data_IF_777644151995
#
_entry.id   IF_777644151995
#
_cell.length_a   1.000
_cell.length_b   1.000
_cell.length_c   1.000
_cell.angle_alpha   90.00
_cell.angle_beta   90.00
_cell.angle_gamma   90.00
#
_symmetry.space_group_name_H-M   'P 1'
#
loop_
_entity.id
_entity.type
_entity.pdbx_description
1 polymer ?
2 non-polymer ?
3 water ?
#
# COMPACT_ATOMS: atom_id res chain seq x y z
N UNK A 1 -14.62 -20.71 11.38
CA UNK A 1 -13.19 -20.92 11.48
C UNK A 1 -12.52 -20.71 10.13
N UNK A 2 -11.19 -20.77 10.12
CA UNK A 2 -10.42 -20.51 8.91
C UNK A 2 -10.71 -21.51 7.78
N UNK A 3 -10.88 -21.02 6.56
CA UNK A 3 -10.93 -21.93 5.42
C UNK A 3 -9.86 -21.66 4.37
N UNK A 4 -9.25 -22.72 3.86
CA UNK A 4 -8.17 -22.59 2.89
C UNK A 4 -8.62 -23.06 1.51
N UNK A 5 -8.31 -22.29 0.48
CA UNK A 5 -8.61 -22.68 -0.90
C UNK A 5 -7.59 -22.08 -1.86
N UNK A 6 -7.50 -22.65 -3.06
CA UNK A 6 -6.64 -22.09 -4.10
C UNK A 6 -7.41 -21.04 -4.87
N UNK A 7 -6.76 -19.92 -5.16
CA UNK A 7 -7.39 -18.81 -5.87
C UNK A 7 -7.78 -19.17 -7.29
N UNK A 8 -8.92 -18.64 -7.75
CA UNK A 8 -9.43 -18.81 -9.12
C UNK A 8 -9.34 -17.49 -9.86
N UNK A 9 -9.64 -17.53 -11.16
CA UNK A 9 -9.66 -16.31 -11.96
C UNK A 9 -10.49 -15.22 -11.31
N UNK A 10 -11.62 -15.62 -10.72
CA UNK A 10 -12.56 -14.69 -10.07
C UNK A 10 -11.92 -13.89 -8.93
N UNK A 11 -10.85 -14.44 -8.35
CA UNK A 11 -10.18 -13.82 -7.22
C UNK A 11 -9.10 -12.80 -7.58
N UNK A 12 -8.86 -12.59 -8.87
CA UNK A 12 -7.71 -11.77 -9.27
C UNK A 12 -7.67 -10.33 -8.70
N UNK A 13 -8.79 -9.63 -8.70
CA UNK A 13 -8.73 -8.26 -8.18
C UNK A 13 -8.35 -8.25 -6.69
N UNK A 14 -8.73 -9.28 -5.94
CA UNK A 14 -8.33 -9.38 -4.53
C UNK A 14 -6.84 -9.67 -4.37
N UNK A 15 -6.33 -10.59 -5.19
CA UNK A 15 -4.91 -10.93 -5.18
C UNK A 15 -4.05 -9.74 -5.52
N UNK A 16 -4.52 -8.95 -6.49
CA UNK A 16 -3.84 -7.73 -6.88
C UNK A 16 -3.80 -6.75 -5.71
N UNK A 17 -4.92 -6.52 -5.06
CA UNK A 17 -4.97 -5.61 -3.91
C UNK A 17 -4.09 -6.08 -2.76
N UNK A 18 -4.17 -7.36 -2.46
CA UNK A 18 -3.39 -7.90 -1.36
C UNK A 18 -1.89 -7.83 -1.65
N UNK A 19 -1.50 -8.08 -2.90
CA UNK A 19 -0.08 -7.94 -3.25
C UNK A 19 0.42 -6.50 -3.03
N UNK A 20 -0.35 -5.51 -3.46
CA UNK A 20 0.07 -4.13 -3.20
C UNK A 20 0.18 -3.85 -1.70
N UNK A 21 -0.81 -4.33 -0.96
CA UNK A 21 -0.86 -4.15 0.47
C UNK A 21 0.39 -4.75 1.14
N UNK A 22 0.76 -5.94 0.67
CA UNK A 22 1.93 -6.66 1.15
C UNK A 22 3.21 -5.88 0.89
N UNK A 23 3.38 -5.40 -0.33
CA UNK A 23 4.60 -4.70 -0.70
C UNK A 23 4.72 -3.41 0.09
N UNK A 24 3.61 -2.71 0.28
CA UNK A 24 3.65 -1.48 1.03
C UNK A 24 4.00 -1.75 2.49
N UNK A 25 3.42 -2.81 3.06
CA UNK A 25 3.79 -3.30 4.39
C UNK A 25 5.30 -3.59 4.48
N UNK A 26 5.89 -4.07 3.39
CA UNK A 26 7.33 -4.36 3.36
C UNK A 26 8.20 -3.09 3.28
N UNK A 27 7.57 -1.94 3.05
CA UNK A 27 8.30 -0.68 3.03
C UNK A 27 8.56 -0.10 1.66
N UNK A 28 8.05 -0.75 0.62
CA UNK A 28 8.31 -0.29 -0.73
C UNK A 28 7.51 0.98 -1.04
N UNK A 29 8.09 1.85 -1.86
CA UNK A 29 7.43 3.10 -2.22
C UNK A 29 6.55 2.91 -3.45
N UNK A 30 5.21 2.99 -3.25
CA UNK A 30 4.23 2.75 -4.30
C UNK A 30 4.08 3.94 -5.25
N UNK A 31 5.17 4.18 -5.99
CA UNK A 31 5.49 5.35 -6.78
C UNK A 31 4.79 5.44 -8.12
N UNK A 32 4.37 4.29 -8.62
CA UNK A 32 3.81 4.20 -9.95
C UNK A 32 2.63 3.25 -9.85
N UNK A 33 1.76 3.27 -10.86
CA UNK A 33 0.58 2.45 -10.87
C UNK A 33 0.93 1.14 -11.57
N UNK A 34 0.88 0.01 -10.87
CA UNK A 34 1.17 -1.27 -11.53
C UNK A 34 -0.05 -2.19 -11.61
N UNK A 35 -1.25 -1.61 -11.52
CA UNK A 35 -2.43 -2.45 -11.53
C UNK A 35 -2.52 -3.27 -12.81
N UNK A 36 -2.26 -2.65 -13.94
CA UNK A 36 -2.38 -3.35 -15.22
C UNK A 36 -1.46 -4.56 -15.25
N UNK A 37 -0.21 -4.34 -14.86
CA UNK A 37 0.81 -5.40 -14.94
C UNK A 37 0.56 -6.53 -13.95
N UNK A 38 0.12 -6.17 -12.75
CA UNK A 38 -0.24 -7.19 -11.74
C UNK A 38 -1.41 -8.03 -12.25
N UNK A 39 -2.44 -7.37 -12.76
CA UNK A 39 -3.64 -8.09 -13.25
C UNK A 39 -3.31 -9.01 -14.40
N UNK A 40 -2.46 -8.54 -15.31
CA UNK A 40 -2.01 -9.37 -16.43
C UNK A 40 -1.17 -10.56 -15.94
N UNK A 41 -0.29 -10.32 -14.97
CA UNK A 41 0.54 -11.40 -14.40
C UNK A 41 -0.32 -12.53 -13.81
N UNK A 42 -1.31 -12.16 -13.00
CA UNK A 42 -2.19 -13.14 -12.38
C UNK A 42 -3.04 -13.83 -13.43
N UNK A 43 -3.62 -13.05 -14.33
CA UNK A 43 -4.41 -13.66 -15.42
C UNK A 43 -3.66 -14.73 -16.20
N UNK A 44 -2.46 -14.39 -16.65
CA UNK A 44 -1.65 -15.31 -17.43
C UNK A 44 -1.14 -16.52 -16.66
N UNK A 45 -0.58 -16.31 -15.49
CA UNK A 45 0.06 -17.40 -14.75
C UNK A 45 -0.98 -18.31 -14.10
N UNK A 46 -2.10 -17.76 -13.68
CA UNK A 46 -3.15 -18.64 -13.14
C UNK A 46 -3.75 -19.47 -14.27
N UNK A 47 -4.00 -18.85 -15.42
CA UNK A 47 -4.65 -19.55 -16.51
C UNK A 47 -3.81 -20.71 -16.99
N UNK A 48 -2.49 -20.55 -16.99
CA UNK A 48 -1.54 -21.56 -17.45
C UNK A 48 -1.03 -22.46 -16.32
N UNK A 49 -1.53 -22.25 -15.10
CA UNK A 49 -1.13 -23.04 -13.94
C UNK A 49 0.35 -22.96 -13.61
N UNK A 50 0.98 -21.86 -14.01
CA UNK A 50 2.38 -21.58 -13.65
C UNK A 50 2.49 -20.80 -12.33
N UNK A 51 1.33 -20.53 -11.73
CA UNK A 51 1.24 -19.92 -10.41
C UNK A 51 0.10 -20.60 -9.64
N UNK A 52 0.35 -20.95 -8.38
CA UNK A 52 -0.71 -21.40 -7.48
C UNK A 52 -0.70 -20.50 -6.24
N UNK A 53 -1.82 -19.87 -5.96
CA UNK A 53 -1.87 -18.96 -4.81
C UNK A 53 -2.95 -19.43 -3.85
N UNK A 54 -2.51 -19.85 -2.67
CA UNK A 54 -3.43 -20.33 -1.65
C UNK A 54 -3.92 -19.12 -0.84
N UNK A 55 -5.17 -19.19 -0.42
CA UNK A 55 -5.71 -18.15 0.45
C UNK A 55 -6.36 -18.74 1.70
N UNK A 56 -6.26 -18.00 2.79
CA UNK A 56 -6.92 -18.37 4.04
C UNK A 56 -8.00 -17.34 4.23
N UNK A 57 -9.23 -17.79 4.42
CA UNK A 57 -10.37 -16.89 4.52
C UNK A 57 -11.13 -17.13 5.82
N UNK A 58 -11.71 -16.06 6.35
CA UNK A 58 -12.65 -16.17 7.44
C UNK A 58 -13.77 -15.16 7.20
N UNK A 59 -15.01 -15.57 7.41
CA UNK A 59 -16.15 -14.69 7.12
C UNK A 59 -16.00 -14.12 5.71
N UNK A 60 -15.47 -14.96 4.82
CA UNK A 60 -15.10 -14.54 3.47
C UNK A 60 -14.43 -13.17 3.35
N UNK A 61 -13.48 -12.93 4.25
CA UNK A 61 -12.45 -11.91 4.07
C UNK A 61 -11.12 -12.66 4.07
N UNK A 62 -10.21 -12.27 3.18
CA UNK A 62 -8.91 -12.96 3.12
C UNK A 62 -8.03 -12.55 4.29
N UNK A 63 -7.60 -13.54 5.05
CA UNK A 63 -6.70 -13.38 6.18
C UNK A 63 -5.23 -13.51 5.78
N UNK A 64 -4.95 -14.44 4.87
CA UNK A 64 -3.57 -14.66 4.44
C UNK A 64 -3.52 -15.16 2.99
N UNK A 65 -2.40 -14.91 2.33
CA UNK A 65 -2.14 -15.49 1.02
C UNK A 65 -0.73 -16.08 1.02
N UNK A 66 -0.46 -16.93 0.03
CA UNK A 66 0.87 -17.50 -0.16
C UNK A 66 0.88 -18.14 -1.54
N UNK A 67 1.89 -17.84 -2.35
CA UNK A 67 1.90 -18.41 -3.71
C UNK A 67 3.21 -19.11 -4.05
N UNK A 68 3.13 -19.97 -5.05
CA UNK A 68 4.34 -20.59 -5.58
C UNK A 68 4.23 -20.49 -7.09
N UNK A 69 5.30 -20.03 -7.72
CA UNK A 69 5.42 -19.94 -9.18
C UNK A 69 6.42 -21.00 -9.64
N UNK A 70 6.12 -21.62 -10.78
CA UNK A 70 7.03 -22.66 -11.29
C UNK A 70 7.86 -22.08 -12.42
N UNK A 71 9.17 -22.08 -12.21
CA UNK A 71 10.08 -21.39 -13.09
C UNK A 71 11.11 -22.38 -13.63
N UNK A 72 11.55 -22.17 -14.87
CA UNK A 72 12.44 -23.10 -15.57
C UNK A 72 13.85 -22.52 -15.65
N UNK A 73 14.82 -23.28 -15.14
CA UNK A 73 16.23 -22.93 -15.26
C UNK A 73 16.91 -24.07 -16.02
N UNK A 74 18.15 -23.86 -16.49
CA UNK A 74 18.79 -24.98 -17.18
C UNK A 74 19.03 -26.18 -16.27
N UNK A 75 18.78 -27.41 -16.78
CA UNK A 75 19.07 -28.60 -15.98
C UNK A 75 20.50 -28.64 -15.46
N UNK A 76 20.67 -29.23 -14.27
CA UNK A 76 21.99 -29.52 -13.75
C UNK A 76 21.97 -30.87 -13.06
N UNK A 77 23.13 -31.38 -12.68
CA UNK A 77 23.18 -32.73 -12.11
C UNK A 77 22.42 -32.86 -10.79
N UNK A 78 22.24 -31.74 -10.09
CA UNK A 78 21.55 -31.74 -8.81
C UNK A 78 20.07 -31.32 -8.92
N UNK A 79 19.62 -31.09 -10.13
CA UNK A 79 18.25 -30.72 -10.40
C UNK A 79 18.00 -31.03 -11.87
N UNK A 80 17.76 -32.30 -12.21
CA UNK A 80 17.83 -32.70 -13.62
C UNK A 80 16.83 -32.04 -14.56
N UNK A 81 15.68 -31.61 -14.03
CA UNK A 81 14.67 -30.95 -14.86
C UNK A 81 14.94 -29.44 -14.98
N UNK A 82 15.73 -28.91 -14.07
CA UNK A 82 16.00 -27.49 -14.01
C UNK A 82 14.88 -26.63 -13.40
N UNK A 83 13.74 -27.25 -13.12
CA UNK A 83 12.60 -26.50 -12.61
C UNK A 83 12.77 -26.18 -11.14
N UNK A 84 12.19 -25.05 -10.72
CA UNK A 84 12.17 -24.66 -9.32
C UNK A 84 10.82 -24.07 -8.99
N UNK A 85 10.44 -24.15 -7.73
CA UNK A 85 9.25 -23.47 -7.26
C UNK A 85 9.74 -22.16 -6.65
N UNK A 86 9.09 -21.07 -7.01
CA UNK A 86 9.49 -19.75 -6.52
C UNK A 86 8.36 -19.26 -5.61
N UNK A 87 8.65 -19.12 -4.32
CA UNK A 87 7.61 -18.75 -3.37
C UNK A 87 7.50 -17.23 -3.27
N UNK A 88 6.26 -16.74 -3.19
CA UNK A 88 6.01 -15.32 -3.33
C UNK A 88 4.62 -14.99 -2.79
N UNK A 89 4.28 -13.69 -2.79
CA UNK A 89 2.95 -13.25 -2.43
C UNK A 89 2.50 -13.77 -1.08
N UNK A 90 3.42 -13.84 -0.13
CA UNK A 90 3.02 -14.25 1.21
C UNK A 90 2.66 -13.05 2.07
N UNK A 91 1.48 -13.12 2.66
CA UNK A 91 0.98 -12.02 3.48
C UNK A 91 0.05 -12.63 4.51
N UNK A 92 0.22 -12.24 5.76
CA UNK A 92 -0.74 -12.57 6.80
C UNK A 92 -1.23 -11.26 7.44
N UNK A 93 -2.53 -11.12 7.62
CA UNK A 93 -3.14 -9.98 8.30
C UNK A 93 -2.40 -9.76 9.62
N UNK A 94 -1.99 -8.51 9.91
CA UNK A 94 -1.17 -8.25 11.10
C UNK A 94 -1.72 -8.81 12.42
N UNK A 95 -3.01 -8.63 12.69
CA UNK A 95 -3.56 -9.14 13.95
C UNK A 95 -3.60 -10.67 13.98
N UNK A 96 -3.35 -11.31 12.84
CA UNK A 96 -3.33 -12.76 12.76
C UNK A 96 -1.92 -13.35 12.73
N UNK A 97 -0.91 -12.50 12.76
CA UNK A 97 0.47 -12.98 12.70
C UNK A 97 0.92 -13.73 13.96
N UNK A 98 1.98 -14.51 13.83
CA UNK A 98 2.52 -15.28 14.95
C UNK A 98 1.70 -16.47 15.41
N UNK A 99 0.76 -16.91 14.56
CA UNK A 99 -0.05 -18.07 14.88
C UNK A 99 0.34 -19.30 14.03
N UNK A 100 1.35 -19.13 13.20
CA UNK A 100 1.80 -20.24 12.36
C UNK A 100 1.11 -20.31 11.01
N UNK A 101 0.41 -19.25 10.63
CA UNK A 101 -0.32 -19.28 9.37
C UNK A 101 0.61 -19.35 8.15
N UNK A 102 1.56 -18.44 8.07
CA UNK A 102 2.54 -18.48 6.99
C UNK A 102 3.31 -19.81 6.98
N UNK A 103 3.67 -20.31 8.15
CA UNK A 103 4.40 -21.60 8.23
C UNK A 103 3.57 -22.77 7.66
N UNK A 104 2.29 -22.81 8.00
CA UNK A 104 1.40 -23.81 7.46
C UNK A 104 1.17 -23.62 5.96
N UNK A 105 1.16 -22.37 5.50
CA UNK A 105 1.08 -22.10 4.06
C UNK A 105 2.30 -22.68 3.34
N UNK A 106 3.49 -22.51 3.92
CA UNK A 106 4.70 -23.08 3.33
C UNK A 106 4.53 -24.59 3.12
N UNK A 107 3.90 -25.28 4.08
CA UNK A 107 3.65 -26.73 3.91
C UNK A 107 2.81 -26.98 2.66
N UNK A 108 1.76 -26.17 2.46
CA UNK A 108 0.90 -26.35 1.31
C UNK A 108 1.64 -26.07 0.00
N UNK A 109 2.53 -25.09 0.02
CA UNK A 109 3.29 -24.75 -1.19
C UNK A 109 4.30 -25.83 -1.54
N UNK A 110 4.96 -26.38 -0.53
CA UNK A 110 5.87 -27.49 -0.73
C UNK A 110 5.10 -28.65 -1.37
N UNK A 111 3.87 -28.85 -0.94
CA UNK A 111 3.07 -29.91 -1.55
C UNK A 111 2.78 -29.65 -3.05
N UNK A 112 2.50 -28.40 -3.41
CA UNK A 112 2.29 -28.07 -4.83
C UNK A 112 3.53 -28.45 -5.64
N UNK A 113 4.69 -28.20 -5.06
CA UNK A 113 5.96 -28.50 -5.73
C UNK A 113 6.15 -29.99 -5.96
N UNK A 114 5.93 -30.78 -4.91
CA UNK A 114 6.11 -32.23 -4.99
C UNK A 114 5.16 -32.84 -6.01
N UNK A 115 3.93 -32.35 -6.05
CA UNK A 115 2.94 -32.91 -6.98
C UNK A 115 3.33 -32.66 -8.45
N UNK A 116 4.28 -31.75 -8.65
CA UNK A 116 4.77 -31.41 -9.99
C UNK A 116 6.21 -31.87 -10.17
N UNK A 117 6.67 -32.77 -9.30
CA UNK A 117 8.03 -33.30 -9.38
C UNK A 117 9.11 -32.23 -9.29
N UNK A 118 8.91 -31.29 -8.38
CA UNK A 118 9.88 -30.24 -8.12
C UNK A 118 10.40 -30.39 -6.71
N UNK A 119 11.71 -30.30 -6.54
CA UNK A 119 12.32 -30.52 -5.23
C UNK A 119 13.25 -29.41 -4.79
N UNK A 120 13.32 -28.35 -5.59
CA UNK A 120 14.11 -27.18 -5.22
C UNK A 120 13.19 -25.96 -5.19
N UNK A 121 13.15 -25.27 -4.06
CA UNK A 121 12.32 -24.07 -3.90
C UNK A 121 13.20 -22.89 -3.59
N UNK A 122 12.83 -21.71 -4.06
CA UNK A 122 13.62 -20.54 -3.74
C UNK A 122 12.67 -19.38 -3.51
N UNK A 123 13.19 -18.31 -2.92
CA UNK A 123 12.38 -17.13 -2.66
C UNK A 123 13.29 -15.96 -2.34
N UNK A 124 12.72 -14.75 -2.34
CA UNK A 124 13.42 -13.57 -1.86
C UNK A 124 12.80 -13.16 -0.53
N UNK A 125 13.62 -13.17 0.52
CA UNK A 125 13.11 -12.98 1.87
C UNK A 125 12.95 -11.50 2.21
N UNK A 126 11.78 -11.13 2.70
CA UNK A 126 11.54 -9.81 3.24
C UNK A 126 12.04 -9.78 4.68
N UNK A 127 11.98 -8.61 5.32
CA UNK A 127 12.43 -8.47 6.71
C UNK A 127 11.65 -9.37 7.67
N UNK A 128 10.34 -9.40 7.50
CA UNK A 128 9.49 -10.19 8.37
C UNK A 128 9.47 -11.65 7.95
N UNK A 129 9.70 -11.89 6.67
CA UNK A 129 9.64 -13.23 6.15
C UNK A 129 10.84 -14.04 6.56
N UNK A 130 11.99 -13.37 6.68
CA UNK A 130 13.28 -14.06 6.78
C UNK A 130 13.40 -15.10 7.92
N UNK A 131 13.09 -14.69 9.17
CA UNK A 131 13.12 -15.63 10.30
C UNK A 131 12.13 -16.79 10.13
N UNK A 132 11.00 -16.53 9.47
CA UNK A 132 10.04 -17.61 9.18
C UNK A 132 10.66 -18.65 8.25
N UNK A 133 11.27 -18.18 7.16
CA UNK A 133 11.89 -19.07 6.19
C UNK A 133 13.14 -19.75 6.77
N UNK A 134 13.92 -19.01 7.55
CA UNK A 134 15.09 -19.58 8.21
C UNK A 134 14.65 -20.71 9.14
N UNK A 135 13.63 -20.44 9.95
CA UNK A 135 13.09 -21.44 10.86
C UNK A 135 12.64 -22.69 10.10
N UNK A 136 12.10 -22.47 8.90
CA UNK A 136 11.56 -23.56 8.07
C UNK A 136 12.63 -24.40 7.38
N UNK A 137 13.84 -23.87 7.23
CA UNK A 137 14.89 -24.62 6.58
C UNK A 137 15.47 -23.99 5.33
N UNK A 138 14.99 -22.82 4.94
CA UNK A 138 15.58 -22.17 3.78
C UNK A 138 17.02 -21.77 4.12
N UNK A 139 17.91 -21.86 3.13
CA UNK A 139 19.32 -21.61 3.34
C UNK A 139 19.84 -20.37 2.60
N UNK A 140 20.68 -19.60 3.29
CA UNK A 140 21.49 -18.52 2.70
C UNK A 140 22.07 -18.94 1.36
N UNK A 141 22.13 -18.00 0.41
CA UNK A 141 22.65 -18.26 -0.92
C UNK A 141 23.56 -17.13 -1.43
N UNK A 142 24.81 -17.11 -0.98
CA UNK A 142 25.75 -16.07 -1.37
C UNK A 142 26.01 -16.02 -2.89
N UNK A 143 25.55 -17.04 -3.62
CA UNK A 143 25.82 -17.12 -5.05
C UNK A 143 24.92 -16.24 -5.94
N UNK A 144 23.75 -15.82 -5.46
CA UNK A 144 22.83 -15.03 -6.29
C UNK A 144 23.24 -13.58 -6.35
N UNK A 145 23.42 -13.05 -7.56
CA UNK A 145 23.82 -11.66 -7.73
C UNK A 145 22.89 -10.99 -8.72
N UNK A 146 22.71 -9.68 -8.59
CA UNK A 146 21.78 -8.98 -9.46
C UNK A 146 22.36 -7.67 -10.01
N UNK A 147 22.05 -7.42 -11.28
CA UNK A 147 22.49 -6.21 -11.97
C UNK A 147 21.27 -5.37 -12.32
N UNK A 148 21.30 -4.11 -11.94
CA UNK A 148 20.26 -3.16 -12.31
C UNK A 148 20.73 -2.31 -13.48
N UNK A 149 20.12 -2.49 -14.64
CA UNK A 149 20.60 -1.84 -15.86
C UNK A 149 20.46 -0.31 -15.87
N UNK A 150 19.65 0.23 -14.95
CA UNK A 150 19.58 1.68 -14.79
C UNK A 150 20.73 2.24 -13.94
N UNK A 151 21.45 1.35 -13.26
CA UNK A 151 22.52 1.74 -12.33
C UNK A 151 23.95 1.53 -12.84
N UNK A 152 24.16 0.48 -13.63
CA UNK A 152 25.52 0.19 -14.10
C UNK A 152 25.61 0.07 -15.61
N UNK A 153 26.60 0.76 -16.17
CA UNK A 153 26.86 0.77 -17.61
C UNK A 153 28.20 1.41 -17.92
N UNK B 1 12.46 18.26 -14.87
CA UNK B 1 11.85 19.06 -13.81
C UNK B 1 10.56 18.41 -13.30
N UNK B 2 10.16 18.83 -12.11
CA UNK B 2 8.94 18.33 -11.49
C UNK B 2 7.73 19.04 -12.10
N UNK B 3 6.64 18.30 -12.30
CA UNK B 3 5.39 18.93 -12.69
C UNK B 3 4.34 18.63 -11.64
N UNK B 4 3.39 19.55 -11.52
CA UNK B 4 2.32 19.48 -10.53
C UNK B 4 0.99 19.40 -11.26
N UNK B 5 0.07 18.59 -10.75
CA UNK B 5 -1.23 18.44 -11.39
C UNK B 5 -2.24 17.95 -10.39
N UNK B 6 -3.51 18.25 -10.62
CA UNK B 6 -4.60 17.74 -9.79
C UNK B 6 -4.93 16.31 -10.16
N UNK B 7 -5.10 15.47 -9.15
CA UNK B 7 -5.41 14.07 -9.36
C UNK B 7 -6.77 13.92 -10.01
N UNK B 8 -6.84 13.00 -10.97
CA UNK B 8 -8.08 12.64 -11.65
C UNK B 8 -8.54 11.27 -11.14
N UNK B 9 -9.72 10.85 -11.59
CA UNK B 9 -10.27 9.57 -11.15
C UNK B 9 -9.32 8.41 -11.42
N UNK B 10 -8.56 8.50 -12.50
CA UNK B 10 -7.66 7.42 -12.91
C UNK B 10 -6.53 7.22 -11.90
N UNK B 11 -6.30 8.23 -11.05
CA UNK B 11 -5.16 8.24 -10.13
C UNK B 11 -5.49 7.64 -8.77
N UNK B 12 -6.72 7.20 -8.59
CA UNK B 12 -7.13 6.77 -7.27
C UNK B 12 -6.27 5.65 -6.72
N UNK B 13 -5.95 4.67 -7.55
CA UNK B 13 -5.12 3.58 -7.07
C UNK B 13 -3.80 4.07 -6.47
N UNK B 14 -3.18 5.03 -7.16
CA UNK B 14 -1.96 5.69 -6.70
C UNK B 14 -2.17 6.39 -5.35
N UNK B 15 -3.23 7.20 -5.29
CA UNK B 15 -3.54 7.97 -4.09
C UNK B 15 -3.75 7.06 -2.89
N UNK B 16 -4.41 5.93 -3.11
CA UNK B 16 -4.65 4.99 -2.03
C UNK B 16 -3.35 4.40 -1.48
N UNK B 17 -2.47 3.98 -2.39
CA UNK B 17 -1.20 3.37 -1.97
C UNK B 17 -0.27 4.37 -1.29
N UNK B 18 -0.19 5.57 -1.84
CA UNK B 18 0.68 6.58 -1.23
C UNK B 18 0.17 7.00 0.15
N UNK B 19 -1.15 7.11 0.32
CA UNK B 19 -1.67 7.46 1.65
C UNK B 19 -1.23 6.42 2.69
N UNK B 20 -1.29 5.14 2.35
CA UNK B 20 -0.85 4.13 3.32
C UNK B 20 0.62 4.27 3.67
N UNK B 21 1.43 4.53 2.64
CA UNK B 21 2.85 4.80 2.82
C UNK B 21 3.01 5.99 3.74
N UNK B 22 2.20 7.02 3.51
CA UNK B 22 2.25 8.23 4.31
C UNK B 22 2.01 7.94 5.79
N UNK B 23 0.90 7.26 6.08
CA UNK B 23 0.52 6.99 7.46
C UNK B 23 1.59 6.15 8.15
N UNK B 24 2.08 5.13 7.47
CA UNK B 24 3.19 4.36 8.01
C UNK B 24 4.35 5.27 8.36
N UNK B 25 4.67 6.20 7.46
CA UNK B 25 5.77 7.13 7.71
C UNK B 25 5.52 8.02 8.93
N UNK B 26 4.26 8.16 9.33
CA UNK B 26 3.92 8.97 10.51
C UNK B 26 4.13 8.17 11.78
N UNK B 27 4.47 6.90 11.63
CA UNK B 27 4.72 6.04 12.76
C UNK B 27 3.50 5.25 13.19
N UNK B 28 2.53 5.16 12.29
CA UNK B 28 1.31 4.42 12.58
C UNK B 28 1.41 3.00 12.05
N UNK B 29 0.96 2.03 12.86
CA UNK B 29 0.95 0.63 12.44
C UNK B 29 -0.25 0.30 11.56
N UNK B 30 0.00 -0.32 10.39
CA UNK B 30 -1.00 -0.68 9.38
C UNK B 30 -1.73 -2.01 9.67
N UNK B 31 -2.59 -2.06 10.67
CA UNK B 31 -3.22 -3.33 11.06
C UNK B 31 -4.67 -3.58 10.66
N UNK B 32 -5.11 -2.97 9.57
CA UNK B 32 -6.42 -3.29 9.03
C UNK B 32 -6.44 -2.89 7.59
N UNK B 33 -7.19 -3.64 6.79
CA UNK B 33 -7.31 -3.32 5.38
C UNK B 33 -8.20 -2.09 5.24
N UNK B 34 -7.58 -0.93 5.07
CA UNK B 34 -8.34 0.28 4.78
C UNK B 34 -8.38 0.49 3.29
N UNK B 35 -7.82 -0.46 2.54
CA UNK B 35 -7.75 -0.31 1.11
C UNK B 35 -9.13 -0.09 0.50
N UNK B 36 -10.12 -0.82 0.98
CA UNK B 36 -11.44 -0.73 0.38
C UNK B 36 -12.12 0.58 0.77
N UNK B 37 -11.93 0.95 2.02
CA UNK B 37 -12.51 2.19 2.54
C UNK B 37 -11.88 3.43 1.89
N UNK B 38 -10.54 3.44 1.83
CA UNK B 38 -9.83 4.53 1.15
C UNK B 38 -10.26 4.70 -0.30
N UNK B 39 -10.45 3.64 -0.88
CA UNK B 39 -10.86 3.66 -2.28
C UNK B 39 -12.26 4.25 -2.45
N UNK B 40 -13.16 3.87 -1.70
CA UNK B 40 -14.49 4.46 -1.64
C UNK B 40 -14.42 5.96 -1.37
N UNK B 41 -13.68 6.34 -0.34
CA UNK B 41 -13.47 7.75 0.03
C UNK B 41 -13.04 8.63 -1.17
N UNK B 42 -11.97 8.22 -1.83
CA UNK B 42 -11.47 8.95 -2.99
C UNK B 42 -12.48 9.04 -4.14
N UNK B 43 -13.08 7.92 -4.53
CA UNK B 43 -14.10 7.98 -5.59
C UNK B 43 -15.24 8.93 -5.22
N UNK B 44 -15.76 8.79 -4.00
CA UNK B 44 -16.82 9.68 -3.55
C UNK B 44 -16.43 11.16 -3.59
N UNK B 45 -15.34 11.49 -2.90
CA UNK B 45 -14.96 12.90 -2.71
C UNK B 45 -14.42 13.57 -3.99
N UNK B 46 -13.62 12.86 -4.77
CA UNK B 46 -13.15 13.44 -6.03
C UNK B 46 -14.30 13.70 -6.99
N UNK B 47 -15.19 12.72 -7.11
CA UNK B 47 -16.31 12.78 -8.06
C UNK B 47 -17.25 13.94 -7.76
N UNK B 48 -17.43 14.22 -6.47
CA UNK B 48 -18.34 15.27 -6.04
C UNK B 48 -17.61 16.58 -5.73
N UNK B 49 -16.32 16.62 -6.03
CA UNK B 49 -15.52 17.84 -5.86
C UNK B 49 -15.50 18.29 -4.40
N UNK B 50 -15.47 17.31 -3.50
CA UNK B 50 -15.36 17.59 -2.08
C UNK B 50 -13.92 17.39 -1.58
N UNK B 51 -13.03 17.03 -2.52
CA UNK B 51 -11.60 16.87 -2.23
C UNK B 51 -10.81 17.29 -3.47
N UNK B 52 -9.72 17.99 -3.26
CA UNK B 52 -8.76 18.25 -4.33
C UNK B 52 -7.42 17.76 -3.84
N UNK B 53 -6.78 16.89 -4.62
CA UNK B 53 -5.47 16.39 -4.25
C UNK B 53 -4.44 16.68 -5.33
N UNK B 54 -3.51 17.57 -5.01
CA UNK B 54 -2.38 17.89 -5.87
C UNK B 54 -1.28 16.83 -5.84
N UNK B 55 -0.68 16.61 -7.00
CA UNK B 55 0.40 15.65 -7.17
C UNK B 55 1.64 16.36 -7.66
N UNK B 56 2.78 16.03 -7.08
CA UNK B 56 4.07 16.45 -7.62
C UNK B 56 4.68 15.22 -8.24
N UNK B 57 5.17 15.36 -9.46
CA UNK B 57 5.56 14.23 -10.29
C UNK B 57 6.89 14.51 -10.97
N UNK B 58 7.61 13.44 -11.32
CA UNK B 58 8.76 13.57 -12.22
C UNK B 58 9.02 12.22 -12.88
N UNK B 59 8.99 12.21 -14.21
CA UNK B 59 9.08 10.97 -14.97
C UNK B 59 7.78 10.17 -14.86
N UNK B 60 6.68 10.87 -14.58
CA UNK B 60 5.41 10.20 -14.28
C UNK B 60 5.51 9.34 -13.03
N UNK B 61 6.54 9.62 -12.22
CA UNK B 61 6.73 8.97 -10.93
C UNK B 61 6.36 9.96 -9.84
N UNK B 62 5.44 9.59 -8.96
CA UNK B 62 4.96 10.56 -7.98
C UNK B 62 5.99 10.83 -6.88
N UNK B 63 6.17 12.11 -6.58
CA UNK B 63 7.13 12.58 -5.56
C UNK B 63 6.42 13.05 -4.30
N UNK B 64 5.27 13.71 -4.47
CA UNK B 64 4.54 14.26 -3.34
C UNK B 64 3.03 14.34 -3.60
N UNK B 65 2.26 14.34 -2.52
CA UNK B 65 0.82 14.60 -2.56
C UNK B 65 0.48 15.69 -1.53
N UNK B 66 -0.65 16.35 -1.76
CA UNK B 66 -1.23 17.29 -0.79
C UNK B 66 -2.67 17.48 -1.17
N UNK B 67 -3.58 17.34 -0.20
CA UNK B 67 -5.01 17.44 -0.47
C UNK B 67 -5.73 18.39 0.48
N UNK B 68 -6.85 18.89 0.00
CA UNK B 68 -7.76 19.64 0.84
C UNK B 68 -9.18 19.12 0.63
N UNK B 69 -9.86 18.82 1.74
CA UNK B 69 -11.26 18.39 1.70
C UNK B 69 -12.10 19.56 2.16
N UNK B 70 -13.30 19.67 1.59
CA UNK B 70 -14.21 20.75 1.98
C UNK B 70 -15.31 20.18 2.86
N UNK B 71 -15.29 20.61 4.12
CA UNK B 71 -16.15 20.02 5.13
C UNK B 71 -17.19 21.04 5.62
N UNK B 72 -18.42 20.61 5.80
CA UNK B 72 -19.50 21.49 6.26
C UNK B 72 -19.67 21.37 7.78
N UNK B 73 -19.39 22.45 8.51
CA UNK B 73 -19.75 22.53 9.93
C UNK B 73 -20.90 23.52 10.11
N UNK B 74 -21.52 23.55 11.29
CA UNK B 74 -22.59 24.52 11.52
C UNK B 74 -22.07 25.95 11.35
N UNK B 75 -22.76 26.75 10.52
CA UNK B 75 -22.41 28.17 10.42
C UNK B 75 -22.31 28.84 11.79
N UNK B 76 -21.38 29.79 11.91
CA UNK B 76 -21.20 30.53 13.14
C UNK B 76 -20.83 31.95 12.78
N UNK B 77 -20.85 32.85 13.77
CA UNK B 77 -20.58 34.27 13.51
C UNK B 77 -19.17 34.48 12.98
N UNK B 78 -18.26 33.59 13.33
CA UNK B 78 -16.85 33.71 12.92
C UNK B 78 -16.56 32.92 11.64
N UNK B 79 -17.57 32.25 11.10
CA UNK B 79 -17.43 31.50 9.87
C UNK B 79 -18.81 31.38 9.25
N UNK B 80 -19.20 32.44 8.55
CA UNK B 80 -20.55 32.63 8.05
C UNK B 80 -21.18 31.38 7.46
N UNK B 81 -20.45 30.71 6.57
CA UNK B 81 -20.99 29.58 5.82
C UNK B 81 -20.79 28.25 6.55
N UNK B 82 -19.99 28.26 7.60
CA UNK B 82 -19.67 27.04 8.33
C UNK B 82 -18.69 26.09 7.62
N UNK B 83 -18.36 26.36 6.36
CA UNK B 83 -17.48 25.45 5.64
C UNK B 83 -16.00 25.68 5.98
N UNK B 84 -15.23 24.59 6.02
CA UNK B 84 -13.79 24.67 6.29
C UNK B 84 -13.02 23.83 5.28
N UNK B 85 -11.80 24.24 5.01
CA UNK B 85 -10.91 23.39 4.23
C UNK B 85 -10.17 22.53 5.24
N UNK B 86 -10.08 21.24 4.97
CA UNK B 86 -9.38 20.33 5.85
C UNK B 86 -8.21 19.74 5.07
N UNK B 87 -7.00 20.12 5.45
CA UNK B 87 -5.80 19.72 4.75
C UNK B 87 -5.36 18.35 5.26
N UNK B 88 -4.95 17.52 4.31
CA UNK B 88 -4.72 16.11 4.60
C UNK B 88 -3.94 15.48 3.45
N UNK B 89 -3.57 14.22 3.62
CA UNK B 89 -2.86 13.46 2.58
C UNK B 89 -1.60 14.15 2.10
N UNK B 90 -0.89 14.80 3.01
CA UNK B 90 0.37 15.42 2.66
C UNK B 90 1.53 14.45 2.86
N UNK B 91 2.26 14.23 1.77
CA UNK B 91 3.38 13.30 1.76
C UNK B 91 4.43 13.82 0.81
N UNK B 92 5.69 13.72 1.24
CA UNK B 92 6.80 13.89 0.33
C UNK B 92 7.73 12.68 0.46
N UNK B 93 8.13 12.10 -0.67
CA UNK B 93 9.03 10.95 -0.62
C UNK B 93 10.25 11.34 0.20
N UNK B 94 10.71 10.42 1.07
CA UNK B 94 11.85 10.70 1.95
C UNK B 94 13.01 11.43 1.24
N UNK B 95 13.48 10.93 0.10
CA UNK B 95 14.67 11.53 -0.51
C UNK B 95 14.44 12.93 -1.08
N UNK B 96 13.22 13.44 -1.00
CA UNK B 96 12.92 14.77 -1.53
C UNK B 96 12.47 15.77 -0.46
N UNK B 97 12.47 15.31 0.78
CA UNK B 97 12.05 16.16 1.88
C UNK B 97 13.04 17.26 2.18
N UNK B 98 12.54 18.38 2.70
CA UNK B 98 13.38 19.49 3.08
C UNK B 98 13.76 20.35 1.90
N UNK B 99 12.99 20.27 0.83
CA UNK B 99 13.23 21.12 -0.33
C UNK B 99 12.08 22.09 -0.56
N UNK B 100 11.19 22.18 0.43
CA UNK B 100 10.07 23.10 0.39
C UNK B 100 8.88 22.61 -0.41
N UNK B 101 8.84 21.32 -0.74
CA UNK B 101 7.74 20.80 -1.55
C UNK B 101 6.38 20.96 -0.85
N UNK B 102 6.27 20.42 0.37
CA UNK B 102 5.01 20.51 1.13
C UNK B 102 4.63 21.97 1.41
N UNK B 103 5.63 22.80 1.66
CA UNK B 103 5.38 24.22 1.92
C UNK B 103 4.76 24.87 0.70
N UNK B 104 5.30 24.57 -0.48
CA UNK B 104 4.71 25.06 -1.72
C UNK B 104 3.33 24.45 -1.94
N UNK B 105 3.16 23.20 -1.51
CA UNK B 105 1.87 22.52 -1.66
C UNK B 105 0.80 23.25 -0.85
N UNK B 106 1.19 23.75 0.33
CA UNK B 106 0.30 24.53 1.17
C UNK B 106 -0.29 25.72 0.40
N UNK B 107 0.55 26.43 -0.37
CA UNK B 107 0.09 27.58 -1.13
C UNK B 107 -1.02 27.19 -2.11
N UNK B 108 -0.84 26.04 -2.76
CA UNK B 108 -1.83 25.56 -3.72
C UNK B 108 -3.14 25.19 -3.04
N UNK B 109 -3.04 24.57 -1.87
CA UNK B 109 -4.23 24.22 -1.10
C UNK B 109 -4.99 25.47 -0.60
N UNK B 110 -4.23 26.48 -0.18
CA UNK B 110 -4.83 27.74 0.25
C UNK B 110 -5.60 28.39 -0.90
N UNK B 111 -5.01 28.35 -2.09
CA UNK B 111 -5.70 28.82 -3.29
C UNK B 111 -7.03 28.08 -3.55
N UNK B 112 -7.02 26.75 -3.42
CA UNK B 112 -8.24 25.96 -3.58
C UNK B 112 -9.35 26.45 -2.66
N UNK B 113 -8.99 26.73 -1.41
CA UNK B 113 -9.97 27.21 -0.44
C UNK B 113 -10.51 28.59 -0.83
N UNK B 114 -9.62 29.50 -1.23
CA UNK B 114 -10.04 30.84 -1.61
C UNK B 114 -11.04 30.83 -2.76
N UNK B 115 -10.75 30.03 -3.79
CA UNK B 115 -11.61 29.94 -4.97
C UNK B 115 -13.02 29.45 -4.63
N UNK B 116 -13.17 28.86 -3.45
CA UNK B 116 -14.48 28.36 -3.03
C UNK B 116 -15.07 29.16 -1.86
N UNK B 117 -14.53 30.37 -1.67
CA UNK B 117 -14.98 31.26 -0.59
C UNK B 117 -14.84 30.64 0.80
N UNK B 118 -13.72 29.95 1.01
CA UNK B 118 -13.41 29.38 2.31
C UNK B 118 -12.20 30.10 2.91
N UNK B 119 -12.31 30.57 4.15
CA UNK B 119 -11.21 31.28 4.82
C UNK B 119 -10.70 30.59 6.08
N UNK B 120 -11.38 29.53 6.50
CA UNK B 120 -10.92 28.78 7.67
C UNK B 120 -10.41 27.41 7.21
N UNK B 121 -9.12 27.16 7.42
CA UNK B 121 -8.52 25.88 7.07
C UNK B 121 -7.93 25.21 8.29
N UNK B 122 -8.30 23.94 8.53
CA UNK B 122 -7.75 23.22 9.66
C UNK B 122 -7.07 21.92 9.22
N UNK B 123 -6.34 21.31 10.15
CA UNK B 123 -5.67 20.03 9.90
C UNK B 123 -5.28 19.40 11.24
N UNK B 124 -4.89 18.14 11.19
CA UNK B 124 -4.27 17.47 12.32
C UNK B 124 -2.78 17.28 12.01
N UNK B 125 -1.92 17.81 12.87
CA UNK B 125 -0.48 17.81 12.59
C UNK B 125 0.20 16.49 12.94
N UNK B 126 1.03 16.00 12.03
CA UNK B 126 1.93 14.88 12.33
C UNK B 126 3.21 15.43 12.94
N UNK B 127 4.10 14.55 13.39
CA UNK B 127 5.39 14.96 13.92
C UNK B 127 6.20 15.80 12.92
N UNK B 128 6.25 15.34 11.68
CA UNK B 128 7.08 15.99 10.65
C UNK B 128 6.36 17.17 10.00
N UNK B 129 5.03 17.16 10.07
CA UNK B 129 4.26 18.23 9.45
C UNK B 129 4.14 19.44 10.35
N UNK B 130 4.13 19.20 11.66
CA UNK B 130 3.88 20.27 12.63
C UNK B 130 4.75 21.52 12.39
N UNK B 131 6.06 21.33 12.20
CA UNK B 131 6.97 22.47 11.99
C UNK B 131 6.57 23.33 10.80
N UNK B 132 6.20 22.70 9.69
CA UNK B 132 5.79 23.42 8.49
C UNK B 132 4.53 24.26 8.73
N UNK B 133 3.56 23.67 9.40
CA UNK B 133 2.27 24.32 9.57
C UNK B 133 2.40 25.50 10.53
N UNK B 134 3.21 25.34 11.58
CA UNK B 134 3.44 26.42 12.53
C UNK B 134 4.00 27.65 11.80
N UNK B 135 5.13 27.46 11.12
CA UNK B 135 5.77 28.54 10.38
C UNK B 135 4.79 29.22 9.41
N UNK B 136 3.91 28.42 8.83
CA UNK B 136 2.98 28.92 7.81
C UNK B 136 1.93 29.84 8.41
N UNK B 137 1.59 29.62 9.67
CA UNK B 137 0.56 30.41 10.33
C UNK B 137 -0.54 29.60 10.99
N UNK B 138 -0.49 28.27 10.88
CA UNK B 138 -1.47 27.44 11.58
C UNK B 138 -1.30 27.61 13.09
N UNK B 139 -2.41 27.84 13.77
CA UNK B 139 -2.39 28.16 15.20
C UNK B 139 -2.94 27.03 16.04
N UNK B 140 -2.25 26.73 17.13
CA UNK B 140 -2.64 25.68 18.06
C UNK B 140 -4.08 25.82 18.53
N UNK B 141 -4.62 24.75 19.08
CA UNK B 141 -6.03 24.71 19.43
C UNK B 141 -6.32 23.92 20.70
N UNK B 142 -6.71 24.62 21.76
CA UNK B 142 -7.18 23.97 22.97
C UNK B 142 -8.70 23.81 22.90
N UNK B 143 -9.22 23.78 21.67
CA UNK B 143 -10.64 23.61 21.43
C UNK B 143 -11.02 22.14 21.31
N UNK B 144 -10.25 21.42 20.48
CA UNK B 144 -10.65 20.11 20.00
C UNK B 144 -10.46 18.98 21.01
N UNK B 145 -11.53 18.23 21.24
CA UNK B 145 -11.49 17.07 22.11
C UNK B 145 -12.08 15.88 21.37
N UNK B 146 -11.55 14.69 21.64
CA UNK B 146 -11.98 13.48 20.96
C UNK B 146 -12.19 12.32 21.95
N UNK B 147 -13.28 11.58 21.76
CA UNK B 147 -13.61 10.48 22.64
C UNK B 147 -13.60 9.23 21.78
N UNK B 148 -12.94 8.19 22.28
CA UNK B 148 -12.90 6.92 21.55
C UNK B 148 -13.80 5.90 22.24
N UNK B 149 -14.86 5.51 21.55
CA UNK B 149 -15.89 4.67 22.15
C UNK B 149 -15.42 3.26 22.46
N UNK B 150 -14.29 2.87 21.88
CA UNK B 150 -13.69 1.56 22.15
C UNK B 150 -12.93 1.58 23.48
N UNK B 151 -12.35 2.72 23.81
CA UNK B 151 -11.60 2.87 25.05
C UNK B 151 -12.53 3.17 26.21
N UNK B 152 -13.41 4.13 26.04
CA UNK B 152 -14.28 4.57 27.12
C UNK B 152 -15.75 4.26 26.81
N UNK B 153 -16.21 3.13 27.35
CA UNK B 153 -17.59 2.71 27.16
C UNK B 153 -18.45 3.18 28.32
N UNK B 154 -19.44 2.37 28.69
CA UNK B 154 -20.37 2.72 29.75
C UNK B 154 -20.03 2.05 31.07
X LIG C 1 5.04 -22.12 18.30
X LIG C 1 5.87 -21.05 18.66
X LIG C 1 6.01 -19.93 17.81
X LIG C 1 5.29 -19.91 16.54
X LIG C 1 4.43 -21.00 16.17
X LIG C 1 4.31 -22.10 17.01
X LIG C 1 3.45 -23.20 16.62
X LIG C 1 3.86 -20.71 14.89
X LIG C 1 4.33 -19.47 14.48
X LIG C 1 5.24 -18.98 15.50
X LIG C 1 5.83 -17.64 15.48
X LIG C 1 7.20 -17.89 14.81
X LIG C 1 8.12 -18.79 15.35
X LIG C 1 7.63 -16.49 14.44
X LIG C 1 8.30 -15.71 15.40
X LIG C 1 9.90 -15.65 15.50
X LIG C 1 10.27 -15.18 16.94
X LIG C 1 10.44 -14.65 14.46
X LIG C 1 10.50 -17.02 15.24
X LIG C 1 6.26 -15.93 13.91
X LIG C 1 5.27 -16.49 14.83
X LIG C 1 5.89 -15.87 12.44
X LIG C 1 5.57 -17.15 11.94
X LIG C 1 4.18 -17.42 11.24
X LIG C 1 3.00 -17.24 12.20
X LIG C 1 4.25 -18.81 10.63
X LIG C 1 4.11 -16.36 10.07
X LIG C 1 2.96 -15.26 9.93
X LIG C 1 2.96 -14.21 11.08
X LIG C 1 1.62 -15.92 9.72
X LIG C 1 3.24 -14.54 8.56
X LIG C 1 4.58 -13.05 7.17
X LIG C 1 4.54 -14.13 8.25
X LIG C 1 6.00 -12.81 6.70
X LIG C 1 3.69 -13.51 6.06
X LIG C 1 4.02 -11.72 7.80
X LIG C 1 4.83 -11.26 8.84
X LIG C 1 3.66 -10.65 6.80
X LIG C 1 2.61 -10.68 6.15
X LIG C 1 4.59 -9.56 6.67
X LIG C 1 4.37 -8.51 5.68
X LIG C 1 4.45 -9.03 4.29
X LIG C 1 5.69 -9.86 4.09
X LIG C 1 6.79 -9.47 4.52
X LIG C 1 5.54 -11.12 3.44
X LIG C 1 6.68 -11.88 2.98
X LIG C 1 7.32 -11.42 1.69
X LIG C 1 8.61 -12.49 1.10
X LIG C 1 7.99 -13.80 0.24
X LIG C 1 6.79 -13.90 0.08
X LIG C 1 8.90 -14.89 -0.19
X LIG D 1 14.85 24.56 1.17
X LIG D 1 15.44 23.83 2.21
X LIG D 1 14.70 23.57 3.39
X LIG D 1 13.34 24.06 3.53
X LIG D 1 12.73 24.81 2.47
X LIG D 1 13.45 25.06 1.30
X LIG D 1 12.84 25.81 0.23
X LIG D 1 11.40 25.16 2.88
X LIG D 1 11.18 24.64 4.15
X LIG D 1 12.40 23.96 4.58
X LIG D 1 12.62 23.25 5.81
X LIG D 1 11.54 23.96 6.67
X LIG D 1 11.81 25.19 7.26
X LIG D 1 10.78 22.86 7.41
X LIG D 1 10.67 22.85 8.81
X LIG D 1 11.69 22.02 9.73
X LIG D 1 13.08 21.91 9.03
X LIG D 1 11.11 20.60 9.97
X LIG D 1 11.83 22.73 11.06
X LIG D 1 11.18 21.55 6.64
X LIG D 1 12.53 21.83 6.06
X LIG D 1 10.13 20.86 5.80
X LIG D 1 9.64 21.68 4.77
X LIG D 1 9.18 21.06 3.41
X LIG D 1 10.43 20.68 2.58
X LIG D 1 8.33 22.07 2.67
X LIG D 1 8.33 19.77 3.75
X LIG D 1 8.48 18.38 2.97
X LIG D 1 9.80 17.64 3.43
X LIG D 1 8.42 18.60 1.49
X LIG D 1 7.26 17.46 3.39
X LIG D 1 6.01 16.21 5.07
X LIG D 1 6.87 17.42 4.73
X LIG D 1 5.30 16.37 6.39
X LIG D 1 5.02 16.03 3.97
X LIG D 1 7.00 15.00 5.17
X LIG D 1 7.94 15.19 6.18
X LIG D 1 6.36 13.64 5.15
X LIG D 1 5.96 13.16 4.10
X LIG D 1 6.36 12.86 6.39
X LIG D 1 5.60 11.60 6.49
X LIG D 1 4.14 11.83 6.30
X LIG D 1 3.66 13.07 7.00
X LIG D 1 4.04 13.34 8.15
X LIG D 1 2.79 13.98 6.31
X LIG D 1 2.02 14.93 7.08
X LIG D 1 0.80 14.41 7.77
X LIG D 1 -0.25 15.68 8.45
X LIG D 1 -1.16 16.45 7.28
X LIG D 1 -1.21 15.97 6.16
X LIG D 1 -2.04 17.59 7.64
#
# INVERSE_FOLDING_TARGET
>A
MMNYRKADMKDISLLVSIRKRQLIDEGIEPNIDIDKELTRYFNNKLANNLLVEWIAEENNQIIATAAIAFIDFPPTYTNKTGRKGYITNMYTEPTSRGNGIATGMLDRLVNEAKERNIHKICLVASKLGRPVYKKYGFQDTDEWLELNLLEHHHHHH
>B
MMNYRKADMKDISLLVSIRKRQLIDEGIEPNIDIDKELTRYFNNKLANNLLVEWIAEENNQIIATAAIAFIDFPPTYTNKTGRKGYITNMYTEPTSRGNGIATGMLDRLVNEAKERNIHKICLVASKLGRPVYKKYGFQDTDEWLELNLLEHHHHHH
>C hetero
1 ACO N1A C2A N3A C4A C5A C6A N6A N7A C8A N9A C1B C2B O2B C3B O3B P3B O7A O8A O9A C4B O4B C5B O5B P1A O1A O2A O3A P2A O4A O5A O6A CBP CCP CDP CEP CAP OAP C9P O9P N8P C7P C6P C5P O5P N4P C3P C2P S1P C O CH3
>D hetero
1 ACO N1A C2A N3A C4A C5A C6A N6A N7A C8A N9A C1B C2B O2B C3B O3B P3B O7A O8A O9A C4B O4B C5B O5B P1A O1A O2A O3A P2A O4A O5A O6A CBP CCP CDP CEP CAP OAP C9P O9P N8P C7P C6P C5P O5P N4P C3P C2P S1P C O CH3
#
